data_IF_130804719759
#
_entry.id   IF_130804719759
#
_cell.length_a   1.000
_cell.length_b   1.000
_cell.length_c   1.000
_cell.angle_alpha   90.00
_cell.angle_beta   90.00
_cell.angle_gamma   90.00
#
_symmetry.space_group_name_H-M   'P 1'
#
loop_
_entity.id
_entity.type
_entity.pdbx_description
1 polymer ?
#
# COMPACT_ATOMS: atom_id res chain seq x y z
N UNK A 1 -6.20 -10.53 -3.35
CA UNK A 1 -5.31 -11.78 -3.92
C UNK A 1 -3.70 -10.87 -4.56
N UNK A 2 -2.71 -12.05 -3.74
CA UNK A 2 -0.94 -11.44 -3.54
C UNK A 2 -0.12 -11.80 -4.47
N UNK A 3 -0.70 -12.81 -5.59
CA UNK A 3 -0.12 -13.50 -6.79
C UNK A 3 0.45 -12.30 -7.39
N UNK A 4 1.25 -11.88 -8.26
CA UNK A 4 2.71 -11.62 -9.35
C UNK A 4 1.24 -11.55 -10.11
N UNK A 5 0.65 -12.54 -10.89
CA UNK A 5 -0.33 -11.85 -11.70
C UNK A 5 -1.28 -10.93 -11.89
N UNK A 6 -1.75 -10.64 -10.31
CA UNK A 6 -2.52 -9.98 -10.06
C UNK A 6 -1.94 -8.46 -9.96
N UNK A 7 -0.71 -8.04 -9.56
CA UNK A 7 0.43 -7.05 -9.24
C UNK A 7 0.17 -6.55 -10.55
N UNK A 8 0.70 -7.59 -11.62
CA UNK A 8 0.56 -7.13 -13.00
C UNK A 8 -0.49 -6.46 -13.68
N UNK A 9 -1.48 -7.29 -13.70
CA UNK A 9 -2.77 -6.71 -13.74
C UNK A 9 -3.38 -5.01 -13.91
N UNK A 10 -2.77 -5.01 -11.89
CA UNK A 10 -3.46 -3.99 -11.73
C UNK A 10 -2.12 -2.85 -12.18
N UNK A 11 -0.93 -3.05 -12.95
CA UNK A 11 0.00 -1.94 -13.34
C UNK A 11 -0.76 -0.86 -14.49
N UNK A 12 -2.02 -1.40 -14.68
CA UNK A 12 -2.84 -0.73 -15.80
C UNK A 12 -3.05 1.01 -15.08
N UNK A 13 -3.32 0.80 -13.42
CA UNK A 13 -3.26 1.74 -12.77
C UNK A 13 -2.01 2.57 -13.05
N UNK A 14 -1.16 2.49 -12.95
CA UNK A 14 0.57 3.30 -13.10
C UNK A 14 1.03 3.84 -14.32
N UNK A 15 0.61 2.83 -14.92
CA UNK A 15 0.54 3.21 -16.65
C UNK A 15 -0.01 4.09 -17.18
N UNK A 16 -1.68 4.51 -16.52
CA UNK A 16 -2.24 5.50 -16.98
C UNK A 16 -2.13 6.69 -15.98
N UNK A 17 -1.46 7.06 -14.74
CA UNK A 17 -1.00 7.34 -14.25
C UNK A 17 0.14 8.58 -14.77
N UNK A 18 1.26 7.46 -15.03
CA UNK A 18 2.27 8.16 -15.91
C UNK A 18 2.03 8.66 -17.39
N UNK A 19 0.79 8.48 -17.94
CA UNK A 19 0.44 8.98 -19.56
C UNK A 19 -0.27 10.77 -18.70
N UNK A 20 -0.67 10.41 -17.72
CA UNK A 20 -1.69 11.58 -17.30
C UNK A 20 -0.47 12.55 -16.60
N UNK A 21 0.25 12.07 -16.01
CA UNK A 21 1.72 13.43 -15.81
C UNK A 21 2.02 13.98 -16.16
N UNK A 22 2.63 13.05 -17.64
CA UNK A 22 3.67 13.66 -18.57
C UNK A 22 2.33 14.23 -19.49
N UNK A 23 1.38 14.57 -19.53
CA UNK A 23 0.36 15.28 -20.14
C UNK A 23 -0.13 16.85 -19.58
N UNK A 24 0.39 16.72 -18.43
CA UNK A 24 0.50 17.95 -17.44
C UNK A 24 2.16 18.88 -17.34
N UNK A 25 3.13 17.91 -17.64
CA UNK A 25 4.44 18.00 -18.13
C UNK A 25 5.38 17.86 -16.51
N UNK A 26 4.47 17.48 -15.37
CA UNK A 26 4.87 17.01 -14.04
C UNK A 26 5.60 15.97 -13.46
N UNK A 27 5.51 15.40 -12.67
CA UNK A 27 5.87 14.09 -12.04
C UNK A 27 6.50 13.83 -10.95
N UNK A 28 6.08 13.05 -10.02
CA UNK A 28 5.58 12.91 -8.81
C UNK A 28 6.80 12.67 -7.57
N UNK A 29 7.28 13.36 -6.88
CA UNK A 29 8.40 12.89 -6.17
C UNK A 29 7.83 11.83 -4.80
N UNK A 30 6.72 11.38 -4.35
CA UNK A 30 5.96 10.71 -3.91
C UNK A 30 4.80 10.08 -4.20
N UNK A 31 4.77 8.72 -4.00
CA UNK A 31 3.16 7.81 -4.62
C UNK A 31 2.80 7.64 -3.31
N UNK A 32 2.08 7.53 -2.66
CA UNK A 32 1.27 6.88 -1.62
C UNK A 32 0.06 6.04 -1.78
N UNK A 33 -0.08 4.69 -1.43
CA UNK A 33 -1.22 3.97 -2.08
C UNK A 33 -1.52 3.18 0.01
N UNK A 34 -2.58 2.63 0.22
CA UNK A 34 -2.98 1.87 0.59
C UNK A 34 -2.46 0.45 0.34
N UNK A 35 -1.84 -0.34 1.74
CA UNK A 35 -1.61 -1.98 1.28
C UNK A 35 -2.06 -2.84 2.44
N UNK A 36 -2.57 -4.09 1.69
CA UNK A 36 -2.88 -4.75 2.67
C UNK A 36 -2.97 -6.36 2.24
N UNK A 37 -2.55 -6.58 0.50
CA UNK A 37 -2.23 -7.67 -0.22
C UNK A 37 -1.22 -7.24 -0.77
N UNK A 38 -1.22 -5.70 -1.11
CA UNK A 38 -0.16 -4.95 -2.18
C UNK A 38 -0.67 -4.76 -3.69
N UNK A 39 -1.66 -5.82 -3.59
CA UNK A 39 -2.40 -5.45 -5.14
C UNK A 39 -2.53 -4.15 -5.47
N UNK A 40 -3.06 -3.43 -5.18
CA UNK A 40 -3.32 -1.59 -5.23
C UNK A 40 -2.06 -0.92 -5.60
N UNK A 41 -1.57 -1.15 -4.55
CA UNK A 41 0.25 -0.14 -4.29
C UNK A 41 0.87 -0.50 -5.06
N UNK A 42 1.21 -1.82 -5.63
CA UNK A 42 2.23 -2.63 -6.83
C UNK A 42 1.32 -1.50 -8.02
N UNK A 43 0.21 -1.87 -8.32
CA UNK A 43 -0.65 -0.94 -9.16
C UNK A 43 -0.43 0.25 -9.75
N UNK A 44 -0.59 1.34 -8.99
CA UNK A 44 0.05 2.30 -9.22
C UNK A 44 1.59 2.69 -8.81
N UNK A 45 2.45 1.78 -7.72
CA UNK A 45 3.92 2.19 -7.67
C UNK A 45 4.62 0.93 -8.81
N UNK A 46 4.50 -0.05 -9.00
CA UNK A 46 5.38 -0.47 -9.91
C UNK A 46 5.52 0.17 -11.07
N UNK A 47 5.05 0.72 -11.66
CA UNK A 47 5.41 1.62 -12.76
C UNK A 47 6.54 2.80 -12.50
N UNK A 48 5.95 2.97 -11.44
CA UNK A 48 7.47 4.54 -10.78
C UNK A 48 8.46 3.72 -10.53
N UNK A 49 8.16 2.53 -9.82
CA UNK A 49 9.32 2.13 -9.25
C UNK A 49 10.36 1.30 -10.72
N UNK A 50 9.76 1.19 -11.70
CA UNK A 50 10.64 0.69 -12.84
C UNK A 50 11.57 2.31 -13.15
N UNK A 51 11.35 3.52 -13.24
CA UNK A 51 11.82 4.58 -13.01
C UNK A 51 12.34 4.94 -11.78
N UNK A 52 12.48 4.40 -10.75
CA UNK A 52 13.48 4.56 -9.42
C UNK A 52 14.53 3.84 -9.94
N UNK A 53 14.88 2.54 -10.87
CA UNK A 53 15.55 1.65 -10.83
C UNK A 53 16.29 2.20 -11.91
N UNK A 54 15.73 2.92 -13.05
CA UNK A 54 16.37 3.55 -13.59
C UNK A 54 17.02 4.88 -13.43
N UNK A 55 17.31 5.32 -11.93
CA UNK A 55 17.77 6.64 -11.54
C UNK A 55 16.85 7.45 -11.20
N UNK A 56 15.88 7.72 -11.26
CA UNK A 56 14.73 8.69 -10.63
C UNK A 56 14.79 8.88 -9.70
N UNK A 57 14.71 10.18 -8.92
CA UNK A 57 14.62 9.93 -7.01
C UNK A 57 12.66 9.79 -6.99
N UNK A 58 11.93 8.85 -7.09
CA UNK A 58 10.82 8.72 -6.43
C UNK A 58 10.91 8.01 -5.35
N UNK A 59 9.85 8.42 -4.07
CA UNK A 59 9.58 7.69 -2.98
C UNK A 59 8.05 6.68 -3.15
N UNK A 60 8.25 5.67 -2.89
CA UNK A 60 7.12 4.69 -2.87
C UNK A 60 6.99 4.04 -1.77
N UNK A 61 5.35 4.81 -1.44
CA UNK A 61 4.91 4.71 0.24
C UNK A 61 3.68 3.73 0.45
N UNK A 62 4.11 2.65 0.79
CA UNK A 62 2.70 1.67 0.89
C UNK A 62 2.34 1.87 2.55
N UNK A 63 0.74 1.97 2.78
CA UNK A 63 0.29 2.44 4.14
C UNK A 63 -0.77 1.60 4.72
N UNK A 64 -0.65 1.23 5.72
CA UNK A 64 -1.44 -0.22 6.12
C UNK A 64 -1.84 0.41 7.52
N UNK A 65 -2.84 -0.35 8.20
CA UNK A 65 -3.50 0.13 9.90
C UNK A 65 -2.14 -0.17 10.58
N UNK A 66 -1.90 0.24 11.80
CA UNK A 66 -1.41 -0.10 13.36
C UNK A 66 -1.82 -1.47 13.68
N UNK A 67 -3.38 -2.01 13.55
CA UNK A 67 -4.01 -2.99 13.80
C UNK A 67 -4.02 -4.19 12.74
N UNK A 68 -3.28 -4.25 11.74
CA UNK A 68 -2.78 -5.04 10.64
C UNK A 68 -1.31 -4.75 10.40
N UNK A 69 -0.57 -4.54 10.69
CA UNK A 69 0.78 -4.17 10.69
C UNK A 69 1.99 -4.71 9.44
N UNK A 70 1.57 -5.66 8.73
CA UNK A 70 2.31 -6.34 7.98
C UNK A 70 3.37 -6.17 7.32
N UNK A 71 3.85 -5.08 6.81
CA UNK A 71 4.82 -4.91 6.37
C UNK A 71 6.48 -4.03 7.33
N UNK A 72 5.16 -3.46 8.26
CA UNK A 72 5.81 -2.63 9.41
C UNK A 72 6.73 -3.13 10.52
N UNK A 73 5.92 -4.82 10.89
CA UNK A 73 6.05 -5.23 11.82
C UNK A 73 5.83 -6.76 11.96
N UNK A 74 5.29 -7.61 10.50
CA UNK A 74 5.16 -8.86 10.55
C UNK A 74 6.90 -9.30 9.90
N UNK A 75 6.56 -10.75 9.75
CA UNK A 75 7.89 -11.52 9.71
C UNK A 75 8.31 -11.80 8.23
N UNK A 76 9.54 -11.64 7.58
CA UNK A 76 9.22 -11.64 6.09
C UNK A 76 10.00 -13.32 5.94
N UNK A 77 8.71 -14.52 6.15
CA UNK A 77 8.92 -16.00 6.02
C UNK A 77 7.91 -16.57 5.17
N UNK A 78 8.02 -17.73 5.01
CA UNK A 78 7.59 -18.58 4.37
C UNK A 78 6.03 -18.91 4.78
N UNK A 79 4.67 -18.35 4.26
CA UNK A 79 3.76 -18.67 4.98
C UNK A 79 2.38 -18.65 3.68
N UNK A 80 1.01 -19.07 3.80
CA UNK A 80 0.07 -19.51 2.71
C UNK A 80 -0.60 -17.92 2.72
N UNK A 81 -0.74 -18.04 1.11
CA UNK A 81 -1.09 -17.03 0.59
C UNK A 81 -2.67 -16.76 1.01
N UNK A 82 -3.41 -17.38 1.48
CA UNK A 82 -4.79 -17.44 1.88
C UNK A 82 -4.37 -18.26 3.41
N UNK A 83 -5.96 -17.62 4.26
CA UNK A 83 -6.06 -18.27 5.72
C UNK A 83 -6.24 -19.77 5.59
N UNK A 84 -6.76 -20.21 4.28
CA UNK A 84 -7.09 -21.90 4.21
C UNK A 84 -5.93 -22.59 3.92
N UNK A 85 -5.15 -22.36 3.65
CA UNK A 85 -3.62 -23.18 3.47
C UNK A 85 -3.59 -23.89 1.33
N UNK A 86 -4.72 -23.07 0.84
CA UNK A 86 -5.23 -23.85 -0.16
C UNK A 86 -3.52 -23.54 -1.51
N UNK A 87 -3.01 -22.34 -1.43
CA UNK A 87 -2.20 -21.48 -2.11
C UNK A 87 -0.75 -22.49 -1.57
N UNK A 88 0.58 -22.29 -2.74
CA UNK A 88 1.16 -22.86 -2.18
C UNK A 88 2.26 -21.45 -1.07
N UNK A 89 3.03 -22.19 -0.52
CA UNK A 89 4.07 -21.31 0.21
C UNK A 89 4.48 -20.33 -0.61
N UNK A 90 4.27 -18.86 0.26
CA UNK A 90 5.00 -17.63 -0.27
C UNK A 90 6.40 -17.09 0.47
N UNK A 91 7.42 -16.75 -0.07
CA UNK A 91 8.25 -15.30 0.54
C UNK A 91 7.80 -14.43 0.90
N UNK A 92 6.90 -13.72 1.75
CA UNK A 92 6.14 -12.69 2.23
C UNK A 92 6.71 -12.25 3.49
N UNK A 93 6.48 -10.79 3.51
CA UNK A 93 5.72 -10.31 5.17
C UNK A 93 4.77 -10.98 5.49
N UNK A 94 4.05 -11.20 6.72
CA UNK A 94 3.37 -11.89 7.22
C UNK A 94 3.36 -11.37 8.22
N UNK A 95 1.33 -11.45 9.05
CA UNK A 95 1.42 -11.73 10.50
C UNK A 95 0.80 -13.22 11.20
N UNK A 96 0.63 -14.09 10.25
CA UNK A 96 -0.06 -15.60 10.04
C UNK A 96 -0.89 -15.44 9.41
N UNK A 97 -0.72 -16.79 8.88
CA UNK A 97 -2.37 -16.80 7.50
C UNK A 97 -3.56 -16.66 8.70
N UNK A 98 -3.31 -17.67 10.20
CA UNK A 98 -4.54 -17.28 10.45
C UNK A 98 -4.64 -16.33 11.72
N UNK A 99 -4.07 -15.42 11.23
CA UNK A 99 -4.15 -14.15 12.27
C UNK A 99 -5.95 -13.42 12.15
N UNK A 100 -6.05 -13.01 13.14
CA UNK A 100 -7.43 -12.52 13.22
C UNK A 100 -7.01 -10.58 14.02
N UNK A 101 -7.92 -9.78 12.97
CA UNK A 101 -7.33 -8.12 13.41
C UNK A 101 -8.27 -8.12 14.99
N UNK A 102 -7.90 -7.23 15.35
CA UNK A 102 -8.84 -7.11 16.64
C UNK A 102 -10.79 -6.49 16.52
N UNK A 103 -11.49 -7.12 16.78
CA UNK A 103 -12.89 -6.93 16.39
C UNK A 103 -13.31 -5.14 16.46
N UNK A 104 -12.53 -4.19 16.97
CA UNK A 104 -13.13 -2.90 16.92
C UNK A 104 -12.19 -2.41 15.33
N UNK A 105 -11.36 -3.24 14.78
CA UNK A 105 -10.58 -2.57 13.26
C UNK A 105 -11.94 -2.67 12.39
N UNK A 106 -12.08 -1.27 11.75
CA UNK A 106 -13.05 -1.32 10.80
C UNK A 106 -12.17 -0.53 9.74
N UNK A 107 -11.20 -0.45 9.52
CA UNK A 107 -10.61 0.26 8.64
C UNK A 107 -10.19 -0.07 7.35
N UNK A 108 -10.69 -2.00 7.51
CA UNK A 108 -10.19 -2.59 6.00
C UNK A 108 -9.01 -3.20 6.18
N UNK A 109 -8.03 -3.16 4.84
CA UNK A 109 -6.83 -3.44 5.07
C UNK A 109 -6.22 -4.65 6.18
N UNK A 110 -7.49 -6.17 5.61
CA UNK A 110 -7.42 -7.08 7.14
C UNK A 110 -6.44 -8.19 6.71
N UNK A 111 -5.69 -8.41 5.47
CA UNK A 111 -5.33 -9.16 4.96
C UNK A 111 -3.98 -9.40 5.80
N UNK A 112 -3.48 -10.90 6.04
CA UNK A 112 -2.47 -11.29 6.66
C UNK A 112 -1.35 -11.14 6.67
N UNK A 113 -1.23 -11.04 5.04
CA UNK A 113 0.29 -10.92 4.15
C UNK A 113 0.30 -10.03 2.68
N UNK A 114 1.26 -9.60 2.79
CA UNK A 114 1.30 -8.60 1.54
C UNK A 114 2.11 -9.56 0.01
N UNK A 115 2.32 -9.10 -0.85
CA UNK A 115 2.81 -9.92 -2.12
C UNK A 115 3.92 -10.32 -2.18
N UNK A 116 4.72 -11.06 -2.46
CA UNK A 116 6.35 -11.60 -2.51
C UNK A 116 7.10 -10.59 -3.13
N UNK A 117 6.40 -9.86 -4.27
CA UNK A 117 7.18 -8.32 -4.55
C UNK A 117 7.01 -7.49 -3.84
N UNK A 118 6.11 -6.98 -3.03
CA UNK A 118 5.82 -5.95 -2.54
C UNK A 118 6.31 -6.21 -1.04
N UNK A 119 6.93 -7.26 -0.71
CA UNK A 119 7.37 -7.61 0.75
C UNK A 119 9.10 -7.73 0.33
N UNK A 120 9.26 -8.25 -1.00
CA UNK A 120 10.91 -8.06 -1.54
C UNK A 120 11.73 -6.79 -1.41
N UNK A 121 10.75 -5.87 -2.12
CA UNK A 121 11.28 -3.95 -2.36
C UNK A 121 10.98 -3.82 -0.97
N UNK A 122 9.81 -4.10 -0.25
CA UNK A 122 10.33 -3.43 1.37
C UNK A 122 11.25 -3.82 2.27
N UNK A 123 11.28 -5.26 2.12
CA UNK A 123 13.07 -6.03 2.86
C UNK A 123 14.12 -5.14 2.58
N UNK A 124 14.49 -4.81 1.08
CA UNK A 124 15.33 -4.21 0.67
C UNK A 124 15.61 -2.64 0.43
N UNK A 125 14.25 -1.77 0.99
CA UNK A 125 14.56 -0.74 1.43
C UNK A 125 14.38 0.05 0.37
N UNK A 126 13.79 -0.47 -1.06
CA UNK A 126 13.66 -0.16 -2.11
C UNK A 126 12.06 0.91 -2.50
N UNK A 127 11.55 0.36 -1.33
CA UNK A 127 9.97 0.99 -1.16
C UNK A 127 9.42 1.10 0.19
N UNK A 128 8.98 1.86 0.95
CA UNK A 128 8.67 2.65 2.31
C UNK A 128 7.76 1.63 3.01
N UNK A 129 7.40 1.73 3.92
CA UNK A 129 6.12 1.38 4.48
C UNK A 129 5.62 1.56 5.87
N UNK A 130 4.68 2.38 6.15
CA UNK A 130 3.89 2.84 7.05
C UNK A 130 2.75 2.51 7.78
N UNK A 131 2.56 2.71 8.87
CA UNK A 131 1.00 2.27 9.82
C UNK A 131 0.54 3.64 10.29
N UNK A 132 -0.62 3.95 10.08
CA UNK A 132 -1.53 5.09 10.71
C UNK A 132 -2.61 4.10 11.57
N UNK A 133 -2.95 4.86 12.47
CA UNK A 133 -3.97 4.85 13.83
C UNK A 133 -5.34 4.66 12.92
N UNK A 134 -6.53 3.92 13.34
CA UNK A 134 -7.56 3.60 12.73
C UNK A 134 -8.30 5.48 12.54
N UNK A 135 -8.10 5.84 13.88
CA UNK A 135 -9.22 6.90 14.19
C UNK A 135 -8.35 8.09 13.48
N UNK A 136 -7.12 8.21 13.09
CA UNK A 136 -6.47 9.55 12.26
C UNK A 136 -6.57 9.13 10.90
N UNK A 137 -6.92 7.80 10.48
CA UNK A 137 -7.56 7.33 9.32
C UNK A 137 -8.83 7.77 8.70
N UNK A 138 -9.69 7.76 9.78
CA UNK A 138 -11.29 8.38 9.57
C UNK A 138 -11.06 9.96 9.66
N UNK A 139 -10.31 10.18 10.43
CA UNK A 139 -10.23 11.88 10.32
C UNK A 139 -10.00 12.43 9.07
N UNK A 140 -8.93 11.72 8.74
CA UNK A 140 -8.67 12.14 6.90
C UNK A 140 -9.49 11.48 6.17
N UNK A 141 -10.13 10.69 6.28
CA UNK A 141 -11.47 10.64 5.11
C UNK A 141 -12.46 11.31 4.96
N UNK A 142 -13.10 12.10 6.52
CA UNK A 142 -14.03 12.80 6.73
C UNK A 142 -13.53 14.48 6.21
N UNK A 143 -12.17 14.54 6.60
CA UNK A 143 -11.14 16.08 5.60
C UNK A 143 -11.25 15.67 4.34
N UNK A 144 -10.70 14.87 4.11
CA UNK A 144 -10.78 14.39 2.53
C UNK A 144 -12.50 14.65 1.45
N UNK A 145 -13.60 14.13 1.97
CA UNK A 145 -14.89 13.73 2.07
C UNK A 145 -15.44 15.45 2.07
N UNK A 146 -14.84 16.14 2.53
CA UNK A 146 -15.15 17.64 2.94
C UNK A 146 -14.70 18.36 2.07
N UNK A 147 -13.64 18.52 1.88
CA UNK A 147 -12.67 19.42 1.21
C UNK A 147 -12.80 18.85 -0.55
N UNK A 148 -12.72 17.49 -0.57
CA UNK A 148 -12.92 17.04 -2.54
C UNK A 148 -14.24 17.24 -2.43
N UNK A 149 -15.50 16.45 -1.67
CA UNK A 149 -16.52 15.94 -2.01
C UNK A 149 -16.44 14.55 -2.69
N UNK A 150 -15.45 13.78 -2.52
CA UNK A 150 -15.58 12.17 -2.63
C UNK A 150 -15.05 11.86 -1.57
N UNK A 151 -16.14 10.58 -1.48
CA UNK A 151 -15.94 10.32 0.11
C UNK A 151 -15.21 8.62 0.05
N UNK A 152 -14.02 9.02 0.53
CA UNK A 152 -13.06 7.33 0.35
C UNK A 152 -13.44 6.09 0.89
N UNK A 153 -13.08 5.40 0.29
CA UNK A 153 -13.28 3.88 0.74
C UNK A 153 -12.57 4.07 2.30
N UNK A 154 -12.24 3.23 3.77
CA UNK A 154 -11.64 2.73 4.97
C UNK A 154 -10.27 2.52 4.27
N UNK A 155 -10.18 1.81 3.55
CA UNK A 155 -8.80 1.37 2.89
C UNK A 155 -8.16 2.52 2.42
N UNK A 156 -8.85 3.45 1.61
CA UNK A 156 -8.19 4.05 0.90
C UNK A 156 -7.43 5.37 1.49
N UNK A 157 -8.57 5.56 2.58
CA UNK A 157 -7.85 6.58 3.77
C UNK A 157 -6.83 7.16 4.40
N UNK A 158 -6.21 5.03 4.31
CA UNK A 158 -5.08 5.65 5.01
C UNK A 158 -3.95 6.03 4.52
N UNK A 159 -3.71 5.77 2.97
CA UNK A 159 -2.87 6.85 1.86
C UNK A 159 -3.03 8.50 2.10
N UNK A 160 -4.19 8.56 2.05
CA UNK A 160 -4.76 10.10 2.40
C UNK A 160 -4.52 10.30 3.76
N UNK A 161 -4.32 9.79 4.83
CA UNK A 161 -4.02 9.96 6.30
C UNK A 161 -2.43 10.66 5.85
N UNK A 162 -1.43 9.15 5.23
CA UNK A 162 -0.38 9.49 4.69
C UNK A 162 0.45 10.85 4.32
N UNK A 163 -0.63 11.01 3.23
CA UNK A 163 -0.19 11.93 2.43
C UNK A 163 -0.46 13.49 3.03
N UNK A 164 -1.72 14.08 3.91
CA UNK A 164 -2.12 14.79 4.36
C UNK A 164 -0.55 15.17 5.68
N UNK A 165 -0.54 13.80 6.17
CA UNK A 165 1.33 13.76 7.25
C UNK A 165 2.23 14.83 6.64
N UNK A 166 2.40 14.01 5.28
CA UNK A 166 3.32 14.37 4.69
C UNK A 166 3.66 15.81 4.13
N UNK A 167 2.56 16.04 3.58
CA UNK A 167 2.02 17.26 3.32
C UNK A 167 2.51 18.48 4.48
N UNK A 168 2.35 18.51 5.87
CA UNK A 168 2.72 18.95 7.01
C UNK A 168 3.98 18.81 7.17
N UNK A 169 4.92 17.92 7.01
CA UNK A 169 6.38 17.74 7.05
C UNK A 169 7.03 18.54 6.03
N UNK A 170 6.26 18.61 5.05
CA UNK A 170 6.96 19.73 3.99
C UNK A 170 6.86 21.14 3.99
N UNK A 171 6.14 21.66 4.69
CA UNK A 171 6.17 23.19 5.01
C UNK A 171 7.41 23.56 6.03
#
# INVERSE_FOLDING_TARGET
SVLNHVLLHQTVIGLEAKKQFAKIGEYPDMVFAPCGGGSNFAGIAFPFFADKAAGKNVRLVAVEPTSCPTLTRGVYAYDFGDASGYTPLMLMYTLGHDFMPPSIHAGGLRYHGDSPLVSQLCKEGLVEALAVPQLATFEAGVQFARTEGIIPAPESSHAIRACIDEALRCK
#
